data_IF_284746057249
#
_entry.id   IF_284746057249
#
_cell.length_a   1.000
_cell.length_b   1.000
_cell.length_c   1.000
_cell.angle_alpha   90.00
_cell.angle_beta   90.00
_cell.angle_gamma   90.00
#
_symmetry.space_group_name_H-M   'P 1'
#
loop_
_entity.id
_entity.type
_entity.pdbx_description
1 polymer ?
#
# COMPACT_ATOMS: atom_id res chain seq x y z
N UNK A 1 -9.69 3.52 9.45
CA UNK A 1 -8.28 3.30 9.20
C UNK A 1 -7.37 4.82 9.29
N UNK A 2 -6.84 5.19 10.04
CA UNK A 2 -5.70 6.17 10.07
C UNK A 2 -4.09 5.57 9.60
N UNK A 3 -4.46 5.60 8.00
CA UNK A 3 -2.90 5.42 7.23
C UNK A 3 -2.46 7.44 7.48
N UNK A 4 -1.50 7.05 8.10
CA UNK A 4 -0.93 8.62 7.11
C UNK A 4 0.18 8.10 6.82
N UNK A 5 0.71 9.52 5.79
CA UNK A 5 1.51 9.38 4.65
C UNK A 5 2.92 9.02 5.38
N UNK A 6 3.79 7.93 4.82
CA UNK A 6 4.51 7.72 5.24
C UNK A 6 5.04 6.23 6.33
N UNK A 7 3.92 6.06 6.66
CA UNK A 7 3.10 4.63 7.48
C UNK A 7 4.14 3.45 6.43
N UNK A 8 5.02 2.65 7.06
CA UNK A 8 4.99 0.90 6.58
C UNK A 8 3.97 0.16 7.02
N UNK A 9 3.75 -0.39 5.41
CA UNK A 9 2.92 -1.47 5.34
C UNK A 9 3.23 -2.51 4.72
N UNK A 10 2.65 -3.57 4.71
CA UNK A 10 2.93 -5.19 3.98
C UNK A 10 1.71 -5.40 3.37
N UNK A 11 1.71 -5.86 2.02
CA UNK A 11 0.73 -6.37 1.33
C UNK A 11 0.13 -8.35 1.78
N UNK A 12 -1.10 -8.11 1.56
CA UNK A 12 -1.29 -9.42 2.36
C UNK A 12 -2.01 -10.04 1.46
N UNK A 13 -1.91 -9.64 -0.03
CA UNK A 13 -2.49 -10.43 -1.25
C UNK A 13 -2.67 -9.60 -2.04
N UNK A 14 -2.77 -10.28 -3.65
CA UNK A 14 -2.73 -9.78 -5.15
C UNK A 14 -1.30 -10.28 -5.76
N UNK A 15 -1.20 -9.32 -6.83
CA UNK A 15 -0.03 -9.82 -6.96
C UNK A 15 1.30 -9.08 -6.68
N UNK A 16 1.31 -8.13 -5.76
CA UNK A 16 1.59 -7.82 -4.60
C UNK A 16 2.15 -8.29 -3.39
N UNK A 17 1.50 -9.74 -3.12
CA UNK A 17 1.44 -10.03 -1.30
C UNK A 17 2.94 -10.35 -1.30
N UNK A 18 3.04 -10.71 -0.05
CA UNK A 18 4.47 -10.20 0.61
C UNK A 18 5.32 -9.31 0.79
N UNK A 19 4.90 -8.20 -0.56
CA UNK A 19 5.69 -7.08 -0.58
C UNK A 19 5.64 -6.12 0.50
N UNK A 20 6.66 -5.26 0.85
CA UNK A 20 6.38 -3.90 1.98
C UNK A 20 6.86 -2.87 1.17
N UNK A 21 5.92 -1.93 1.54
CA UNK A 21 5.70 -0.64 0.92
C UNK A 21 5.85 0.81 1.88
N UNK A 22 5.67 1.43 1.56
CA UNK A 22 4.95 2.91 1.89
C UNK A 22 4.42 3.46 1.74
N UNK A 23 3.12 4.13 2.88
CA UNK A 23 1.96 4.37 2.03
C UNK A 23 1.68 5.85 1.84
N UNK A 24 0.88 6.17 0.58
CA UNK A 24 1.16 7.55 -0.46
C UNK A 24 0.14 8.28 0.26
N UNK A 25 -1.07 8.00 0.01
CA UNK A 25 -2.46 8.71 0.05
C UNK A 25 -3.95 7.41 -0.46
N UNK A 26 -4.73 7.74 -0.14
CA UNK A 26 -5.73 7.27 -0.68
C UNK A 26 -6.24 7.83 -2.24
N UNK A 27 -6.81 7.15 -2.54
CA UNK A 27 -7.51 7.22 -4.07
C UNK A 27 -9.02 6.99 -3.92
N UNK A 28 -9.84 7.71 -4.29
CA UNK A 28 -11.36 8.17 -4.36
C UNK A 28 -12.18 7.89 -2.79
N UNK A 29 -13.23 9.08 -2.72
CA UNK A 29 -13.65 8.82 -1.47
C UNK A 29 -14.98 7.75 -1.43
N UNK A 30 -14.92 7.38 -2.68
CA UNK A 30 -15.64 6.29 -2.85
C UNK A 30 -15.75 4.39 -2.83
N UNK A 31 -14.45 4.32 -3.27
CA UNK A 31 -13.76 3.28 -4.05
C UNK A 31 -12.86 2.68 -2.59
N UNK A 32 -12.01 3.59 -1.61
CA UNK A 32 -11.12 3.40 -0.38
C UNK A 32 -9.81 3.24 -0.87
N UNK A 33 -9.53 2.73 -2.28
CA UNK A 33 -8.28 2.53 -2.98
C UNK A 33 -7.41 3.32 -2.18
N UNK A 34 -6.01 2.61 -1.57
CA UNK A 34 -4.97 3.16 -1.44
C UNK A 34 -3.69 3.33 -2.47
N UNK A 35 -2.66 4.30 -2.44
CA UNK A 35 -1.83 4.33 -3.38
C UNK A 35 -0.16 4.04 -2.49
N UNK A 36 0.39 2.70 -2.65
CA UNK A 36 1.54 2.27 -1.69
C UNK A 36 2.47 2.36 -2.84
N UNK A 37 3.66 2.86 -2.03
CA UNK A 37 5.36 2.66 -2.78
C UNK A 37 5.95 1.43 -2.45
N UNK A 38 6.33 0.48 -3.57
CA UNK A 38 6.82 -0.48 -2.99
C UNK A 38 8.51 -0.51 -3.14
N UNK A 39 9.23 -0.80 -2.14
CA UNK A 39 10.86 -0.84 -3.22
C UNK A 39 11.15 -2.42 -2.46
N UNK A 40 11.72 -2.59 -4.17
CA UNK A 40 12.24 -4.08 -3.90
C UNK A 40 12.71 -4.68 -5.38
N UNK A 41 12.34 -4.30 -6.89
CA UNK A 41 12.53 -4.79 -8.01
C UNK A 41 12.53 -3.82 -8.92
N UNK A 42 13.89 -3.62 -8.77
CA UNK A 42 14.62 -2.65 -10.29
C UNK A 42 13.90 -1.38 -10.80
N UNK A 43 12.59 -0.52 -10.04
CA UNK A 43 12.10 0.32 -10.06
C UNK A 43 11.18 0.49 -9.05
N UNK A 44 10.99 2.04 -8.68
CA UNK A 44 9.58 1.91 -8.11
C UNK A 44 8.20 1.73 -8.68
N UNK A 45 8.04 1.02 -8.01
CA UNK A 45 5.71 0.72 -8.68
C UNK A 45 5.39 1.60 -7.36
N UNK A 46 4.20 2.10 -8.12
CA UNK A 46 2.94 2.72 -7.48
C UNK A 46 1.70 2.05 -7.87
N UNK A 47 1.29 1.15 -6.76
CA UNK A 47 0.09 0.29 -7.01
C UNK A 47 -1.00 0.90 -6.00
N UNK A 48 -2.19 0.56 -6.88
CA UNK A 48 -3.78 1.19 -6.20
C UNK A 48 -3.98 -0.24 -5.54
N UNK A 49 -3.80 -0.19 -4.21
CA UNK A 49 -4.38 -1.75 -3.46
C UNK A 49 -5.49 -1.14 -2.41
N UNK A 50 -6.51 -2.15 -1.93
CA UNK A 50 -7.87 -2.10 -1.32
C UNK A 50 -6.99 -2.46 0.30
N UNK A 51 -7.46 -1.06 0.91
CA UNK A 51 -7.13 -1.71 2.43
C UNK A 51 -6.98 -2.91 2.82
N UNK A 52 -7.67 -3.74 2.55
CA UNK A 52 -8.08 -4.62 3.37
C UNK A 52 -7.26 -6.10 3.01
N UNK A 53 -6.47 -5.63 1.59
CA UNK A 53 -5.07 -6.15 1.54
C UNK A 53 -3.90 -5.74 2.01
N UNK A 54 -3.43 -4.90 3.20
CA UNK A 54 -2.77 -4.25 3.66
C UNK A 54 -2.86 -4.82 5.32
N UNK A 55 -1.58 -4.91 5.31
CA UNK A 55 -1.69 -4.98 7.02
C UNK A 55 -0.21 -3.08 7.63
N UNK A 56 -0.73 -2.82 8.68
CA UNK A 56 0.68 -1.62 9.25
C UNK A 56 1.55 -2.43 9.60
N UNK A 57 2.81 -2.10 9.32
CA UNK A 57 3.65 -2.58 10.31
C UNK A 57 4.67 -1.69 10.90
N UNK A 58 4.54 -1.71 12.05
CA UNK A 58 5.71 -0.90 13.26
C UNK A 58 7.15 -0.72 13.13
#
# INVERSE_FOLDING_TARGET
MNLSKGTKVRITGGDFEGQEGVFLKVKGARDRRVVIQIQGIIAVAMATIHPDLIEVIR
#
